data_IF_674840201375
#
_entry.id   IF_674840201375
#
_cell.length_a   1.000
_cell.length_b   1.000
_cell.length_c   1.000
_cell.angle_alpha   90.00
_cell.angle_beta   90.00
_cell.angle_gamma   90.00
#
_symmetry.space_group_name_H-M   'P 1'
#
loop_
_entity.id
_entity.type
_entity.pdbx_description
1 polymer ?
#
# COMPACT_ATOMS: atom_id res chain seq x y z
N UNK A 1 8.82 -34.50 -58.84
CA UNK A 1 6.96 -34.94 -58.62
C UNK A 1 7.39 -34.20 -57.19
N UNK A 2 6.92 -32.69 -57.53
CA UNK A 2 5.45 -32.25 -56.52
C UNK A 2 5.75 -32.57 -55.38
N UNK A 3 5.64 -31.70 -54.11
CA UNK A 3 4.71 -30.98 -53.39
C UNK A 3 4.32 -31.57 -52.07
N UNK A 4 5.12 -30.75 -51.15
CA UNK A 4 4.47 -31.21 -49.62
C UNK A 4 5.24 -29.34 -48.99
N UNK A 5 4.31 -28.00 -49.23
CA UNK A 5 4.22 -27.19 -48.66
C UNK A 5 2.64 -27.16 -47.99
N UNK A 6 2.94 -27.36 -46.96
CA UNK A 6 1.32 -26.51 -46.51
C UNK A 6 0.93 -27.03 -45.11
N UNK A 7 1.31 -25.89 -43.86
CA UNK A 7 0.00 -26.19 -43.18
C UNK A 7 1.65 -25.64 -41.93
N UNK A 8 1.93 -24.20 -42.16
CA UNK A 8 2.55 -23.49 -40.80
C UNK A 8 0.99 -22.77 -40.56
N UNK A 9 -0.06 -23.24 -39.49
CA UNK A 9 -0.83 -22.52 -39.22
C UNK A 9 -0.28 -21.72 -38.07
N UNK A 10 -0.63 -20.90 -38.06
CA UNK A 10 -0.51 -19.13 -37.46
C UNK A 10 -1.34 -19.35 -35.90
N UNK A 11 -0.87 -20.36 -34.63
CA UNK A 11 -1.46 -19.79 -33.51
C UNK A 11 -1.04 -18.35 -33.16
N UNK A 12 -1.78 -17.76 -33.61
CA UNK A 12 -2.59 -16.45 -32.96
C UNK A 12 -2.19 -16.63 -31.08
N UNK A 13 -1.06 -16.66 -30.46
CA UNK A 13 -0.74 -16.12 -29.17
C UNK A 13 -2.03 -15.48 -28.77
N UNK A 14 -3.53 -15.93 -28.21
CA UNK A 14 -4.29 -15.71 -27.51
C UNK A 14 -3.46 -14.73 -26.43
N UNK A 15 -3.04 -13.63 -26.51
CA UNK A 15 -2.12 -12.11 -25.78
C UNK A 15 -3.57 -12.33 -24.72
N UNK A 16 -3.72 -13.11 -23.42
CA UNK A 16 -4.54 -12.68 -22.81
C UNK A 16 -3.76 -11.59 -22.24
N UNK A 17 -4.75 -10.58 -22.45
CA UNK A 17 -4.49 -8.97 -22.26
C UNK A 17 -3.81 -9.11 -20.53
N UNK A 18 -2.18 -8.60 -20.80
CA UNK A 18 -2.01 -8.18 -19.13
C UNK A 18 -2.72 -7.00 -18.55
N UNK A 19 -3.18 -7.11 -17.59
CA UNK A 19 -3.90 -5.55 -16.60
C UNK A 19 -3.75 -5.97 -15.45
N UNK A 20 -3.00 -4.77 -15.20
CA UNK A 20 -2.92 -4.30 -13.41
C UNK A 20 -4.68 -4.03 -13.17
N UNK A 21 -5.10 -4.15 -11.91
CA UNK A 21 -6.12 -3.63 -11.49
C UNK A 21 -5.98 -2.71 -10.22
N UNK A 22 -6.60 -1.38 -10.67
CA UNK A 22 -6.04 0.03 -10.25
C UNK A 22 -7.31 0.08 -8.97
N UNK A 23 -6.86 0.51 -7.71
CA UNK A 23 -7.65 0.49 -6.93
C UNK A 23 -7.67 1.95 -5.89
N UNK A 24 -8.35 2.34 -5.39
CA UNK A 24 -8.30 3.91 -4.69
C UNK A 24 -8.63 3.51 -3.22
N UNK A 25 -7.58 3.94 -2.91
CA UNK A 25 -6.98 3.29 -0.89
C UNK A 25 -8.27 4.58 -0.38
N UNK A 26 -8.98 4.14 0.96
CA UNK A 26 -10.09 5.75 0.86
C UNK A 26 -9.49 6.43 2.56
N UNK A 27 -7.99 6.39 2.31
CA UNK A 27 -7.28 7.21 3.42
C UNK A 27 -7.06 8.76 2.88
N UNK A 28 -7.00 8.69 1.19
CA UNK A 28 -7.32 9.75 0.53
C UNK A 28 -8.02 11.12 0.84
N UNK A 29 -9.07 10.38 1.43
CA UNK A 29 -10.09 10.79 2.11
C UNK A 29 -11.18 11.12 3.23
N UNK A 30 -9.96 10.58 4.29
CA UNK A 30 -10.25 10.40 5.18
C UNK A 30 -9.85 11.75 6.15
N UNK A 31 -9.47 13.03 5.62
CA UNK A 31 -9.28 13.89 6.59
C UNK A 31 -8.29 13.66 7.49
N UNK A 32 -6.91 13.18 7.28
CA UNK A 32 -6.24 13.11 8.48
C UNK A 32 -4.90 13.94 8.35
N UNK A 33 -4.67 14.56 7.11
CA UNK A 33 -3.96 15.64 7.02
C UNK A 33 -4.50 16.69 6.55
N UNK A 34 -3.23 17.63 7.16
CA UNK A 34 -3.70 19.15 7.02
C UNK A 34 -4.50 19.56 5.94
N UNK A 35 -5.98 20.12 6.18
CA UNK A 35 -6.58 20.78 4.72
C UNK A 35 -7.06 19.33 3.95
N UNK A 36 -6.86 18.27 4.02
CA UNK A 36 -7.45 17.12 3.68
C UNK A 36 -9.59 17.04 3.53
N UNK A 37 -9.82 17.08 3.06
CA UNK A 37 -11.06 16.66 3.03
C UNK A 37 -11.56 15.78 3.72
N UNK A 38 -12.62 15.26 4.05
CA UNK A 38 -13.27 14.35 4.78
C UNK A 38 -14.88 13.64 4.69
N UNK A 39 -14.48 12.38 3.48
CA UNK A 39 -15.73 11.50 3.19
C UNK A 39 -15.95 10.94 4.26
N UNK A 40 -17.04 9.80 4.70
CA UNK A 40 -17.73 8.54 5.22
C UNK A 40 -17.13 7.99 4.47
N UNK A 41 -17.24 6.25 4.95
CA UNK A 41 -17.28 5.47 3.87
C UNK A 41 -18.62 5.52 2.80
N UNK A 42 -19.70 5.17 3.65
CA UNK A 42 -20.87 5.72 2.81
C UNK A 42 -21.06 6.89 1.33
N UNK A 43 -20.05 8.04 1.73
CA UNK A 43 -19.86 9.11 0.59
C UNK A 43 -18.88 8.74 -0.56
N UNK A 44 -17.55 8.15 0.43
CA UNK A 44 -16.57 7.92 -0.70
C UNK A 44 -16.73 6.38 -1.14
N UNK A 45 -17.50 5.55 -1.15
CA UNK A 45 -17.94 4.50 -1.80
C UNK A 45 -18.66 5.22 -3.12
N UNK A 46 -20.08 5.78 -3.64
CA UNK A 46 -20.38 6.50 -4.66
C UNK A 46 -19.13 7.08 -5.80
N UNK A 47 -18.38 7.88 -4.52
CA UNK A 47 -17.25 8.84 -5.16
C UNK A 47 -16.29 8.30 -6.02
N UNK A 48 -15.82 6.83 -5.12
CA UNK A 48 -14.96 5.87 -6.00
C UNK A 48 -15.67 5.42 -7.02
N UNK A 49 -16.87 5.19 -7.38
CA UNK A 49 -17.16 4.88 -8.77
C UNK A 49 -17.84 5.89 -9.79
N UNK A 50 -17.73 7.09 -9.11
CA UNK A 50 -18.08 8.51 -10.14
C UNK A 50 -16.69 8.37 -10.44
N UNK A 51 -15.19 8.20 -10.21
CA UNK A 51 -14.15 8.18 -10.33
C UNK A 51 -13.90 7.79 -11.58
N UNK A 52 -14.51 6.40 -11.70
CA UNK A 52 -14.62 5.01 -12.53
C UNK A 52 -13.06 4.22 -11.67
N UNK A 53 -13.44 3.54 -10.75
CA UNK A 53 -12.81 2.87 -10.08
C UNK A 53 -14.10 1.35 -10.11
N UNK A 54 -13.36 0.30 -9.92
CA UNK A 54 -13.76 -0.75 -9.71
C UNK A 54 -13.68 -1.42 -8.74
N UNK A 55 -12.44 -1.11 -8.21
CA UNK A 55 -11.78 -1.47 -6.72
C UNK A 55 -11.30 -0.50 -6.06
N UNK A 56 -11.54 -0.78 -4.55
CA UNK A 56 -11.25 0.13 -3.23
C UNK A 56 -10.28 -0.43 -2.53
N UNK A 57 -9.55 -0.13 -1.40
CA UNK A 57 -9.14 -0.61 -0.33
C UNK A 57 -9.80 0.62 0.72
N UNK A 58 -9.72 -0.38 1.94
CA UNK A 58 -10.61 0.58 2.98
C UNK A 58 -9.53 0.70 3.97
N UNK A 59 -9.62 2.18 4.95
CA UNK A 59 -8.60 1.78 5.93
C UNK A 59 -9.29 1.51 7.04
N UNK A 60 -8.71 0.57 7.67
CA UNK A 60 -8.69 -0.44 8.64
C UNK A 60 -8.56 0.55 10.21
N UNK A 61 -9.11 1.60 10.15
CA UNK A 61 -9.11 2.56 11.05
C UNK A 61 -9.73 3.78 11.22
N UNK A 62 -10.23 4.13 12.58
CA UNK A 62 -11.17 5.55 12.75
C UNK A 62 -10.42 6.92 12.07
N UNK A 63 -10.71 7.48 11.18
CA UNK A 63 -12.30 7.36 10.89
C UNK A 63 -13.17 6.39 10.35
N UNK A 64 -12.67 5.41 9.11
CA UNK A 64 -13.29 4.69 8.50
C UNK A 64 -13.37 3.52 9.27
N UNK A 65 -13.38 2.10 8.96
CA UNK A 65 -13.05 1.00 9.11
C UNK A 65 -12.87 0.54 10.31
N UNK A 66 -12.79 0.85 11.39
CA UNK A 66 -12.05 0.17 12.99
C UNK A 66 -13.10 -0.85 13.32
N UNK A 67 -12.37 -2.20 13.76
CA UNK A 67 -13.18 -2.92 14.22
C UNK A 67 -13.85 -3.21 15.82
N UNK A 68 -13.16 -2.09 16.12
CA UNK A 68 -13.91 -1.74 17.21
C UNK A 68 -15.36 -0.76 17.44
N UNK A 69 -15.56 -0.31 16.41
CA UNK A 69 -16.54 0.43 15.67
C UNK A 69 -17.82 -0.25 15.26
N UNK A 70 -17.23 -1.22 14.05
CA UNK A 70 -18.42 -2.37 13.14
C UNK A 70 -18.23 -3.53 14.58
N UNK A 71 -19.96 -3.43 14.80
CA UNK A 71 -20.09 -5.47 15.19
C UNK A 71 -20.41 -6.09 13.83
N UNK A 72 -21.04 -7.18 14.27
CA UNK A 72 -21.37 -8.05 12.75
C UNK A 72 -22.45 -7.93 12.25
N UNK A 73 -23.30 -7.00 12.63
CA UNK A 73 -24.60 -6.28 11.90
C UNK A 73 -24.11 -5.18 10.84
N UNK A 74 -23.13 -4.11 11.69
CA UNK A 74 -22.71 -3.28 11.09
C UNK A 74 -21.83 -3.71 9.72
N UNK A 75 -20.77 -4.80 10.00
CA UNK A 75 -20.24 -5.60 8.63
C UNK A 75 -20.97 -6.06 7.63
N UNK A 76 -22.02 -6.45 8.59
CA UNK A 76 -22.76 -6.94 6.92
C UNK A 76 -23.69 -6.11 6.06
N UNK A 77 -23.95 -4.85 6.76
CA UNK A 77 -24.78 -4.13 6.31
C UNK A 77 -23.66 -2.85 5.33
N UNK A 78 -22.28 -2.73 6.21
CA UNK A 78 -21.01 -2.27 4.82
C UNK A 78 -20.93 -3.62 3.83
N UNK A 79 -20.69 -4.83 4.33
CA UNK A 79 -20.73 -5.17 2.90
C UNK A 79 -21.55 -5.21 1.77
N UNK A 80 -22.90 -5.56 2.39
CA UNK A 80 -24.02 -5.42 0.95
C UNK A 80 -23.76 -3.84 -0.07
N UNK A 81 -23.45 -2.58 1.20
CA UNK A 81 -23.00 -1.34 0.37
C UNK A 81 -21.99 -1.55 -0.65
N UNK A 82 -20.81 -2.52 -0.18
CA UNK A 82 -19.85 -2.75 -0.88
C UNK A 82 -20.56 -2.95 -2.57
N UNK A 83 -21.19 -4.55 -2.09
CA UNK A 83 -21.48 -5.04 -3.33
C UNK A 83 -22.29 -4.26 -3.83
N UNK A 84 -23.60 -3.47 -3.40
CA UNK A 84 -24.37 -2.76 -4.30
C UNK A 84 -23.50 -1.65 -5.33
N UNK A 85 -22.45 -1.07 -4.70
CA UNK A 85 -21.98 0.01 -5.33
C UNK A 85 -21.36 -0.85 -6.30
N UNK A 86 -21.14 -2.22 -6.95
CA UNK A 86 -20.65 -2.89 -7.84
C UNK A 86 -18.91 -2.89 -7.56
N UNK A 87 -18.29 -2.37 -6.59
CA UNK A 87 -16.62 -2.11 -6.12
C UNK A 87 -16.46 -3.68 -5.89
N UNK A 88 -15.37 -4.17 -6.02
CA UNK A 88 -14.62 -4.97 -5.33
C UNK A 88 -13.72 -4.42 -4.15
N UNK A 89 -13.87 -4.88 -3.21
CA UNK A 89 -12.92 -4.78 -2.20
C UNK A 89 -11.63 -5.78 -2.04
N UNK A 90 -10.36 -4.69 -2.44
CA UNK A 90 -9.28 -5.67 -3.11
C UNK A 90 -8.45 -5.55 -1.52
N UNK A 91 -8.75 -5.21 -0.70
CA UNK A 91 -8.13 -5.19 0.91
C UNK A 91 -8.68 -4.18 1.97
N UNK A 92 -8.20 -4.79 3.07
CA UNK A 92 -8.12 -4.02 4.57
C UNK A 92 -6.53 -3.25 4.53
N UNK A 93 -6.70 -1.62 4.94
CA UNK A 93 -5.72 -1.60 5.16
C UNK A 93 -5.68 -1.31 6.91
N UNK A 94 -4.77 -2.39 7.09
CA UNK A 94 -4.51 -2.30 8.47
C UNK A 94 -3.28 -1.31 9.36
N UNK A 95 -3.29 -1.28 10.75
CA UNK A 95 -2.04 -0.34 10.77
C UNK A 95 -1.79 -0.83 12.04
N UNK A 96 -0.44 -1.48 11.92
CA UNK A 96 0.66 -2.14 13.04
C UNK A 96 1.84 -1.03 13.15
N UNK A 97 2.01 -1.53 14.54
CA UNK A 97 3.36 -0.72 14.77
C UNK A 97 4.04 -1.90 15.92
N UNK A 98 4.70 -2.88 15.38
CA UNK A 98 5.13 -4.11 16.30
C UNK A 98 6.63 -3.72 17.44
N UNK A 99 7.23 -2.55 16.88
CA UNK A 99 7.84 -1.74 17.91
C UNK A 99 7.50 -1.40 18.63
N UNK A 100 6.20 -0.88 18.91
CA UNK A 100 5.57 -0.03 19.77
C UNK A 100 6.28 -1.01 21.21
N UNK A 101 6.37 -0.15 21.87
CA UNK A 101 6.75 -0.44 23.67
C UNK A 101 8.00 -0.99 23.51
N UNK A 102 8.68 -1.36 22.98
CA UNK A 102 10.27 -1.66 23.49
C UNK A 102 10.91 -1.29 24.40
N UNK A 103 10.56 -0.28 24.44
CA UNK A 103 10.50 1.05 25.59
C UNK A 103 10.45 0.61 26.66
N UNK A 104 8.98 0.04 26.85
CA UNK A 104 8.10 -0.04 28.38
C UNK A 104 7.78 -1.72 28.27
N UNK A 105 8.94 -2.71 28.20
CA UNK A 105 8.81 -3.83 28.44
C UNK A 105 8.21 -4.37 29.59
N UNK A 106 6.79 -3.98 30.26
CA UNK A 106 6.39 -4.60 31.09
C UNK A 106 4.64 -4.65 30.33
N UNK A 107 4.54 -3.96 29.23
CA UNK A 107 3.31 -4.01 28.47
C UNK A 107 3.43 -5.08 27.38
N UNK A 108 2.88 -5.97 26.66
CA UNK A 108 2.80 -6.86 26.03
C UNK A 108 2.40 -6.18 24.16
N UNK A 109 2.95 -5.38 23.75
CA UNK A 109 2.96 -4.72 23.35
C UNK A 109 2.28 -4.99 21.47
N UNK A 110 3.74 -6.31 21.53
CA UNK A 110 3.65 -6.92 20.26
C UNK A 110 2.64 -8.08 19.90
N UNK A 111 2.14 -8.58 21.04
CA UNK A 111 1.22 -9.67 21.36
C UNK A 111 -0.32 -8.71 21.48
N UNK A 112 -0.37 -7.27 21.87
CA UNK A 112 -1.79 -6.51 21.97
C UNK A 112 -1.42 -6.36 20.18
N UNK A 113 -0.97 -5.35 19.42
CA UNK A 113 -0.83 -5.61 17.98
C UNK A 113 -1.45 -6.92 17.37
N UNK A 114 -0.62 -7.97 17.35
CA UNK A 114 -1.29 -9.04 17.03
C UNK A 114 -2.69 -9.44 16.88
N UNK A 115 -3.12 -9.20 18.25
CA UNK A 115 -4.51 -9.83 18.58
C UNK A 115 -5.32 -8.70 17.72
N UNK A 116 -4.97 -7.64 17.95
CA UNK A 116 -5.68 -6.28 17.21
C UNK A 116 -5.71 -6.44 15.58
N UNK A 117 -4.56 -7.29 14.74
CA UNK A 117 -4.52 -7.34 13.53
C UNK A 117 -5.40 -8.66 13.43
N UNK A 118 -5.56 -9.65 14.51
CA UNK A 118 -6.87 -10.91 14.30
C UNK A 118 -7.94 -10.32 14.13
N UNK A 119 -8.12 -9.62 14.71
CA UNK A 119 -9.78 -8.58 14.71
C UNK A 119 -10.28 -7.80 13.62
N UNK A 120 -8.70 -7.22 12.99
CA UNK A 120 -9.19 -6.61 11.10
C UNK A 120 -9.08 -7.97 10.33
N UNK A 121 -8.48 -8.52 10.60
CA UNK A 121 -8.71 -9.85 9.76
C UNK A 121 -10.27 -10.43 10.16
N UNK A 122 -10.77 -10.61 11.01
CA UNK A 122 -12.01 -11.21 10.77
C UNK A 122 -12.87 -10.46 10.44
N UNK A 123 -12.58 -8.51 10.26
CA UNK A 123 -13.68 -7.77 9.37
C UNK A 123 -12.98 -7.59 8.15
N UNK A 124 -12.11 -8.20 7.56
CA UNK A 124 -11.72 -8.08 6.60
C UNK A 124 -12.61 -9.25 5.80
N UNK A 125 -12.42 -10.43 6.21
CA UNK A 125 -13.17 -11.61 6.02
C UNK A 125 -14.98 -11.13 6.19
N UNK A 126 -15.24 -10.79 7.19
CA UNK A 126 -16.70 -10.53 6.89
C UNK A 126 -17.28 -9.43 5.59
N UNK A 127 -16.23 -8.77 5.71
CA UNK A 127 -16.32 -7.39 4.66
C UNK A 127 -16.18 -8.05 2.88
N UNK A 128 -15.71 -9.18 3.08
CA UNK A 128 -15.59 -9.89 1.88
C UNK A 128 -13.95 -10.05 1.25
N UNK A 129 -13.00 -9.36 1.87
CA UNK A 129 -11.99 -9.86 1.09
C UNK A 129 -10.71 -10.99 2.37
N UNK A 130 -9.83 -10.85 1.53
CA UNK A 130 -8.86 -12.00 2.19
C UNK A 130 -7.31 -11.06 2.47
N UNK A 131 -7.07 -10.28 1.66
CA UNK A 131 -5.87 -9.13 2.05
C UNK A 131 -6.56 -8.14 2.99
N UNK A 132 -5.41 -8.00 3.81
CA UNK A 132 -5.20 -7.35 4.96
C UNK A 132 -3.30 -6.51 4.79
N UNK A 133 -3.24 -5.31 4.47
CA UNK A 133 -2.10 -4.52 4.53
C UNK A 133 -1.96 -4.98 5.90
N UNK A 134 -0.66 -4.78 6.32
CA UNK A 134 -0.01 -4.42 7.77
C UNK A 134 1.22 -3.45 7.10
N UNK A 135 1.52 -2.85 8.25
CA UNK A 135 3.42 -2.12 8.62
C UNK A 135 3.86 -3.36 9.54
N UNK A 136 5.16 -3.02 9.43
CA UNK A 136 6.63 -3.50 9.95
C UNK A 136 6.39 -2.70 11.49
N UNK A 137 7.08 -1.82 11.45
CA UNK A 137 7.17 -0.83 12.56
C UNK A 137 8.14 0.76 12.82
N UNK A 138 8.04 1.26 13.27
CA UNK A 138 8.99 2.49 13.48
C UNK A 138 10.27 1.98 14.10
N UNK A 139 11.39 2.68 13.51
CA UNK A 139 12.71 2.59 14.34
C UNK A 139 12.40 3.32 15.68
N UNK A 140 13.04 2.68 16.49
CA UNK A 140 13.32 3.16 18.24
C UNK A 140 14.38 3.31 18.56
N UNK A 141 14.98 4.62 18.99
CA UNK A 141 15.92 5.10 18.82
C UNK A 141 17.24 4.87 20.34
N UNK A 142 17.77 4.34 20.42
CA UNK A 142 18.55 3.92 21.53
C UNK A 142 18.05 2.15 21.60
N UNK A 143 17.34 1.87 20.80
CA UNK A 143 17.33 0.30 21.25
C UNK A 143 17.76 -0.49 19.90
N UNK A 144 18.69 -1.64 19.90
CA UNK A 144 20.13 -1.85 18.41
C UNK A 144 18.59 -2.41 17.41
N UNK A 145 18.93 -2.45 15.93
CA UNK A 145 18.30 -2.65 14.76
C UNK A 145 18.18 -3.98 14.96
N UNK A 146 18.77 -4.88 15.05
CA UNK A 146 18.43 -6.40 14.66
C UNK A 146 17.56 -6.65 16.36
N UNK A 147 17.49 -6.58 17.58
CA UNK A 147 16.11 -6.73 18.38
C UNK A 147 14.52 -6.38 17.83
N UNK A 148 14.58 -5.30 16.94
CA UNK A 148 13.65 -4.06 16.65
C UNK A 148 13.16 -5.27 15.50
N UNK A 149 14.03 -5.70 14.74
CA UNK A 149 13.63 -6.75 13.86
C UNK A 149 13.07 -8.22 13.83
N UNK A 150 13.76 -8.26 14.77
CA UNK A 150 13.61 -9.71 15.76
C UNK A 150 12.38 -9.47 16.27
N UNK A 151 11.74 -8.54 16.91
CA UNK A 151 10.61 -8.30 17.41
C UNK A 151 9.49 -8.37 16.03
N UNK A 152 9.58 -7.54 15.16
CA UNK A 152 8.81 -7.32 14.13
C UNK A 152 8.62 -8.85 13.64
N UNK A 153 9.35 -9.34 13.42
CA UNK A 153 9.66 -10.52 12.82
C UNK A 153 8.48 -11.70 13.84
N UNK A 154 8.55 -11.67 14.77
CA UNK A 154 8.01 -12.61 15.75
C UNK A 154 6.29 -11.60 16.14
N UNK A 155 6.28 -10.62 15.88
CA UNK A 155 4.49 -10.06 16.03
C UNK A 155 4.06 -10.41 14.80
N UNK A 156 4.76 -10.41 13.16
CA UNK A 156 4.29 -10.24 12.57
C UNK A 156 3.66 -11.96 12.26
N UNK A 157 4.63 -12.98 12.98
CA UNK A 157 3.70 -14.64 13.29
C UNK A 157 2.88 -14.53 13.61
N UNK A 158 3.09 -13.97 15.05
CA UNK A 158 1.72 -13.84 16.04
C UNK A 158 0.67 -13.67 15.10
N UNK A 159 0.89 -12.36 14.48
CA UNK A 159 -0.68 -11.68 13.55
C UNK A 159 -1.13 -12.56 12.77
N UNK A 160 -0.14 -13.57 12.02
CA UNK A 160 -0.08 -14.20 10.92
C UNK A 160 -1.00 -15.67 11.17
N UNK A 161 -0.75 -16.08 12.76
CA UNK A 161 -1.43 -16.93 13.24
C UNK A 161 -3.01 -16.50 13.43
N UNK A 162 -3.29 -15.49 13.92
CA UNK A 162 -4.13 -14.76 14.62
C UNK A 162 -5.25 -14.94 13.39
N UNK A 163 -4.43 -14.16 11.79
CA UNK A 163 -5.41 -13.89 10.58
C UNK A 163 -5.68 -15.18 10.13
N UNK A 164 -4.56 -16.19 10.26
CA UNK A 164 -5.01 -17.53 9.74
C UNK A 164 -6.39 -18.29 10.16
N UNK A 165 -6.59 -17.66 11.51
CA UNK A 165 -8.32 -18.50 12.16
C UNK A 165 -9.55 -17.88 10.57
N UNK A 166 -9.03 -16.73 9.80
CA UNK A 166 -10.49 -16.04 9.35
C UNK A 166 -9.75 -16.33 7.80
N UNK A 167 -8.70 -17.12 7.41
CA UNK A 167 -8.26 -17.48 5.61
C UNK A 167 -7.96 -16.03 5.37
N UNK A 168 -7.63 -15.30 5.86
CA UNK A 168 -6.63 -13.92 5.35
C UNK A 168 -5.57 -13.75 5.41
N UNK A 169 -4.80 -13.34 4.41
CA UNK A 169 -3.02 -13.13 4.06
C UNK A 169 -2.77 -11.83 5.00
N UNK A 170 -1.77 -11.84 5.41
CA UNK A 170 -1.13 -10.18 5.65
C UNK A 170 -0.34 -9.98 4.51
N UNK A 171 -0.21 -8.56 4.41
CA UNK A 171 0.63 -8.01 3.11
C UNK A 171 1.05 -6.95 3.68
N UNK A 172 2.46 -7.51 4.12
CA UNK A 172 3.71 -6.11 5.20
C UNK A 172 4.02 -5.71 3.72
N UNK A 173 3.74 -4.06 3.81
CA UNK A 173 4.14 -3.32 3.30
C UNK A 173 5.38 -2.78 3.58
N UNK A 174 6.56 -2.58 2.62
CA UNK A 174 7.77 -1.97 3.00
C UNK A 174 7.52 -0.34 3.56
N UNK A 175 7.28 -0.18 4.47
CA UNK A 175 6.77 1.15 4.88
C UNK A 175 6.87 1.61 6.23
N UNK A 176 7.61 2.47 6.57
CA UNK A 176 8.09 2.60 8.24
C UNK A 176 9.17 1.81 8.33
N UNK A 177 10.44 2.49 7.95
CA UNK A 177 11.72 2.35 8.83
C UNK A 177 12.06 0.46 8.85
N UNK A 178 11.95 0.03 9.74
CA UNK A 178 11.95 -1.47 9.45
C UNK A 178 11.74 -2.43 8.44
N UNK A 179 12.68 -2.55 7.66
CA UNK A 179 12.72 -3.81 6.42
C UNK A 179 12.06 -3.21 5.11
N UNK A 180 12.34 -1.73 5.10
CA UNK A 180 12.06 -0.81 4.10
C UNK A 180 13.13 -1.25 2.52
N UNK A 181 14.44 -1.62 3.01
CA UNK A 181 15.13 -2.16 1.53
C UNK A 181 14.42 -3.22 1.69
N UNK A 182 14.51 -3.32 -0.07
CA UNK A 182 14.09 -5.38 -0.48
C UNK A 182 15.31 -6.57 -0.10
N UNK A 183 15.83 -6.37 0.75
CA UNK A 183 17.52 -7.40 1.35
C UNK A 183 16.18 -8.08 2.56
N UNK A 184 16.42 -6.47 3.55
CA UNK A 184 15.73 -6.46 4.39
C UNK A 184 14.44 -7.40 4.56
N UNK A 185 13.63 -6.61 3.79
CA UNK A 185 11.81 -7.34 3.63
C UNK A 185 12.30 -9.19 3.18
N UNK A 186 12.99 -9.32 2.28
CA UNK A 186 13.06 -10.28 1.45
C UNK A 186 13.36 -11.68 2.33
N UNK A 187 14.89 -11.32 3.34
CA UNK A 187 14.80 -11.95 4.23
C UNK A 187 13.85 -12.11 5.36
N UNK A 188 13.33 -11.24 6.21
CA UNK A 188 11.47 -11.14 6.65
C UNK A 188 10.99 -12.14 6.38
N UNK A 189 10.74 -12.00 5.62
CA UNK A 189 9.74 -12.89 4.86
C UNK A 189 10.00 -14.00 4.74
N UNK A 190 11.24 -14.38 4.36
CA UNK A 190 12.27 -16.01 4.19
C UNK A 190 12.02 -16.74 5.58
N UNK A 191 12.40 -15.78 6.69
CA UNK A 191 12.47 -16.36 7.89
C UNK A 191 10.97 -16.80 8.41
N UNK A 192 10.58 -15.28 8.21
CA UNK A 192 8.82 -15.96 8.65
C UNK A 192 8.31 -17.43 8.16
N UNK A 193 8.18 -17.38 6.70
CA UNK A 193 7.88 -18.19 5.99
C UNK A 193 6.68 -19.30 6.50
N UNK A 194 5.73 -18.18 6.23
CA UNK A 194 4.14 -18.39 6.60
C UNK A 194 3.48 -18.42 5.55
N UNK A 195 2.95 -19.59 4.91
CA UNK A 195 2.30 -19.41 3.50
C UNK A 195 0.95 -18.19 3.47
N UNK A 196 0.49 -17.87 4.46
CA UNK A 196 -0.57 -16.12 4.38
C UNK A 196 0.19 -15.14 4.79
N UNK A 197 1.62 -14.79 4.35
CA UNK A 197 2.18 -13.60 4.98
C UNK A 197 3.00 -13.54 3.63
N UNK A 198 3.03 -12.54 2.92
CA UNK A 198 2.93 -11.68 1.42
C UNK A 198 3.50 -10.45 1.66
N UNK A 199 3.87 -9.74 0.50
CA UNK A 199 4.19 -8.68 1.01
C UNK A 199 3.45 -7.73 -0.38
N UNK A 200 3.19 -6.26 0.19
CA UNK A 200 2.77 -4.72 -0.70
C UNK A 200 4.10 -4.37 -0.91
N UNK A 201 4.52 -5.11 -1.72
CA UNK A 201 5.96 -4.36 -1.96
C UNK A 201 5.53 -2.96 -3.07
N UNK A 202 5.99 -1.51 -2.80
CA UNK A 202 6.01 -0.72 -3.52
C UNK A 202 7.89 0.01 -3.60
N UNK A 203 7.26 1.28 -4.26
CA UNK A 203 8.39 1.83 -4.74
C UNK A 203 8.65 3.12 -4.00
N UNK A 204 7.92 3.68 -3.19
CA UNK A 204 8.12 5.38 -2.88
C UNK A 204 9.00 5.02 -1.94
N UNK A 205 8.67 3.94 -0.75
CA UNK A 205 9.53 4.60 0.30
C UNK A 205 10.74 4.18 0.02
N UNK A 206 11.13 3.07 -0.62
CA UNK A 206 12.60 2.97 -0.84
C UNK A 206 13.67 3.59 -1.55
N UNK A 207 12.71 4.40 -2.58
CA UNK A 207 13.29 5.39 -3.21
C UNK A 207 13.34 6.95 -2.05
N UNK A 208 11.97 6.99 -1.41
CA UNK A 208 12.69 8.16 -0.19
C UNK A 208 13.63 8.08 0.43
N UNK A 209 14.03 6.75 0.57
CA UNK A 209 15.26 6.41 1.49
C UNK A 209 16.35 5.99 0.59
N UNK A 210 16.66 6.86 -0.89
CA UNK A 210 17.70 7.26 -1.60
C UNK A 210 17.75 5.77 -2.66
N UNK A 211 17.54 4.89 -2.91
CA UNK A 211 17.47 3.71 -3.73
C UNK A 211 17.54 4.23 -4.96
N UNK A 212 18.51 4.24 -5.94
CA UNK A 212 18.28 4.25 -7.14
C UNK A 212 17.13 3.54 -7.71
N UNK A 213 16.71 4.16 -9.18
CA UNK A 213 16.29 3.41 -10.31
C UNK A 213 16.40 1.95 -10.54
N UNK A 214 17.92 1.39 -10.50
CA UNK A 214 18.40 -0.02 -10.95
C UNK A 214 17.53 -0.70 -10.13
N UNK A 215 17.73 -0.27 -8.42
CA UNK A 215 18.13 -1.25 -7.28
C UNK A 215 15.97 -1.40 -7.15
N UNK A 216 15.55 -0.08 -7.28
CA UNK A 216 14.04 -0.59 -7.49
C UNK A 216 13.74 -1.35 -8.31
N UNK A 217 14.04 -1.57 -9.71
CA UNK A 217 13.77 -2.45 -10.77
C UNK A 217 14.24 -3.74 -10.52
N UNK A 218 15.34 -4.08 -9.98
CA UNK A 218 15.88 -5.13 -9.29
C UNK A 218 15.25 -6.01 -8.27
N UNK A 219 14.84 -4.96 -6.95
CA UNK A 219 13.93 -5.21 -5.70
C UNK A 219 12.37 -6.09 -6.42
N UNK A 220 12.07 -5.79 -7.48
CA UNK A 220 10.50 -6.48 -7.85
C UNK A 220 11.05 -8.04 -7.96
N UNK A 221 12.22 -7.85 -9.05
CA UNK A 221 12.44 -9.52 -9.67
C UNK A 221 12.52 -10.21 -7.90
N UNK A 222 13.55 -9.88 -7.15
CA UNK A 222 13.94 -10.40 -5.85
C UNK A 222 12.48 -10.36 -5.65
N UNK A 223 12.09 -9.47 -4.77
CA UNK A 223 10.43 -9.81 -4.34
C UNK A 223 9.15 -10.48 -4.68
N UNK A 224 9.89 -11.31 -6.00
CA UNK A 224 8.34 -11.85 -6.85
C UNK A 224 7.84 -12.77 -6.30
N UNK A 225 8.44 -13.66 -5.50
CA UNK A 225 7.42 -14.70 -5.10
C UNK A 225 6.32 -14.21 -3.63
N UNK A 226 7.00 -13.08 -3.19
CA UNK A 226 5.82 -12.55 -2.42
C UNK A 226 4.99 -11.91 -2.86
N UNK A 227 4.95 -10.73 -3.80
CA UNK A 227 4.18 -9.41 -4.35
C UNK A 227 2.99 -10.15 -4.19
N UNK A 228 2.14 -9.84 -3.61
CA UNK A 228 0.37 -9.97 -4.50
C UNK A 228 -1.01 -8.64 -4.10
N UNK A 229 0.36 -7.50 -3.69
CA UNK A 229 0.06 -6.35 -4.17
C UNK A 229 1.03 -5.53 -4.21
N UNK A 230 0.82 -4.33 -4.53
CA UNK A 230 1.15 -2.52 -4.52
C UNK A 230 0.62 -1.57 -4.48
N UNK A 231 1.41 -0.81 -4.11
CA UNK A 231 0.66 0.48 -3.28
C UNK A 231 1.58 1.92 -3.59
N UNK A 232 0.58 2.63 -4.83
CA UNK A 232 1.39 4.06 -5.15
C UNK A 232 0.65 5.10 -4.65
N UNK A 233 2.15 5.94 -4.48
CA UNK A 233 1.98 6.99 -3.54
C UNK A 233 3.06 7.94 -4.16
N UNK A 234 3.07 8.94 -4.74
CA UNK A 234 4.19 9.88 -5.10
C UNK A 234 4.18 11.26 -4.50
N UNK A 235 5.76 11.70 -4.81
CA UNK A 235 6.40 12.97 -3.99
C UNK A 235 6.88 13.91 -4.70
N UNK A 236 6.97 14.84 -4.61
CA UNK A 236 7.69 16.31 -5.02
C UNK A 236 8.17 16.63 -3.55
N UNK A 237 9.69 17.23 -4.05
CA UNK A 237 10.43 18.38 -3.30
C UNK A 237 10.61 19.28 -3.29
N UNK A 238 9.60 20.12 -2.48
CA UNK A 238 9.47 21.76 -2.54
C UNK A 238 10.45 22.40 -2.10
N UNK A 239 11.08 23.26 -2.62
CA UNK A 239 12.46 24.32 -2.17
C UNK A 239 11.60 24.65 -0.67
N UNK A 240 12.39 24.98 0.29
CA UNK A 240 12.39 25.81 1.19
C UNK A 240 12.99 26.40 1.85
N UNK A 241 12.87 27.99 2.28
CA UNK A 241 14.23 28.98 2.89
C UNK A 241 14.04 29.63 4.22
N UNK A 242 15.19 29.68 4.83
CA UNK A 242 15.08 30.05 5.96
C UNK A 242 15.55 31.80 6.12
N UNK A 243 15.10 32.34 6.64
CA UNK A 243 15.62 34.05 7.06
C UNK A 243 16.54 33.68 7.96
N UNK A 244 17.68 34.02 7.48
CA UNK A 244 18.87 33.79 8.17
C UNK A 244 19.73 35.36 8.87
N UNK A 245 19.38 35.66 9.95
CA UNK A 245 19.51 37.18 10.49
C UNK A 245 20.99 37.86 10.07
N UNK A 246 22.04 36.99 10.26
CA UNK A 246 23.65 37.54 10.29
C UNK A 246 23.66 37.85 8.12
N UNK A 247 23.41 37.24 7.26
CA UNK A 247 23.20 37.62 6.54
C UNK A 247 22.05 38.20 5.56
N UNK A 248 20.78 39.01 6.62
CA UNK A 248 19.85 39.78 6.11
C UNK A 248 19.11 39.21 5.07
N UNK A 249 18.40 37.89 4.53
CA UNK A 249 18.59 37.63 3.65
C UNK A 249 17.78 36.10 3.41
N UNK A 250 17.62 35.32 2.72
CA UNK A 250 16.73 34.02 2.71
C UNK A 250 17.89 33.01 2.04
N UNK A 251 18.23 31.80 2.90
CA UNK A 251 19.35 31.05 2.79
C UNK A 251 18.34 29.80 2.40
N UNK A 252 19.07 28.43 1.53
CA UNK A 252 18.15 27.51 1.32
C UNK A 252 18.14 26.72 2.42
N UNK A 253 16.92 26.12 2.66
CA UNK A 253 16.71 24.63 3.78
C UNK A 253 16.18 23.69 3.30
N UNK A 254 15.67 22.52 4.19
CA UNK A 254 16.19 21.24 3.45
C UNK A 254 14.63 21.28 3.00
N UNK A 255 14.54 20.71 1.79
CA UNK A 255 13.18 20.58 1.39
C UNK A 255 11.57 19.93 1.71
N UNK A 256 10.34 20.58 1.42
CA UNK A 256 9.46 19.94 1.94
C UNK A 256 8.98 19.00 0.80
N UNK A 257 9.13 17.45 1.52
CA UNK A 257 8.05 16.71 0.68
C UNK A 257 6.43 16.85 0.98
N UNK A 258 6.08 16.55 -0.58
CA UNK A 258 4.73 16.54 -0.55
C UNK A 258 3.66 15.62 -1.77
N UNK A 259 3.06 15.04 -0.93
CA UNK A 259 1.98 13.90 -2.04
C UNK A 259 1.66 14.43 -3.14
N UNK A 260 1.68 13.92 -3.95
CA UNK A 260 1.36 14.44 -5.60
C UNK A 260 1.08 13.37 -6.46
N UNK A 261 0.00 13.89 -7.67
CA UNK A 261 -0.25 13.21 -9.01
C UNK A 261 0.74 11.69 -8.95
N UNK A 262 0.25 10.37 -9.24
CA UNK A 262 1.10 9.95 -10.07
C UNK A 262 1.82 9.54 -11.25
N UNK A 263 3.04 9.69 -11.25
CA UNK A 263 3.55 10.06 -12.24
C UNK A 263 4.04 11.59 -12.64
N UNK A 264 3.30 12.49 -11.70
CA UNK A 264 4.36 13.96 -11.28
C UNK A 264 5.40 13.56 -10.20
N UNK A 265 5.58 13.18 -9.64
CA UNK A 265 6.51 13.04 -8.84
C UNK A 265 8.07 12.38 -8.91
N UNK A 266 8.83 12.38 -8.10
CA UNK A 266 10.42 11.75 -8.26
C UNK A 266 10.75 10.23 -7.78
N UNK A 267 9.23 9.48 -8.10
CA UNK A 267 9.23 7.86 -7.90
C UNK A 267 8.92 7.48 -9.42
N UNK A 268 9.95 7.02 -10.00
CA UNK A 268 9.71 5.96 -11.12
C UNK A 268 9.34 4.81 -11.28
N UNK A 269 7.57 5.28 -11.37
CA UNK A 269 6.83 4.38 -11.51
C UNK A 269 6.68 3.74 -12.94
N UNK A 270 7.45 4.67 -14.09
CA UNK A 270 7.36 3.66 -15.28
C UNK A 270 8.28 2.57 -14.87
N UNK A 271 9.45 2.73 -14.69
CA UNK A 271 10.28 1.62 -14.60
C UNK A 271 9.64 0.63 -13.54
N UNK A 272 9.27 0.85 -12.43
CA UNK A 272 8.64 0.05 -11.36
C UNK A 272 7.36 -0.82 -12.28
N UNK A 273 6.63 -0.07 -12.97
CA UNK A 273 5.20 -0.89 -13.73
C UNK A 273 5.64 -2.25 -14.45
N UNK A 274 6.73 -1.44 -15.73
CA UNK A 274 7.58 -2.03 -16.08
C UNK A 274 8.04 -3.19 -15.39
N UNK A 275 8.72 -3.21 -14.64
CA UNK A 275 9.24 -4.53 -13.75
C UNK A 275 8.09 -5.57 -12.99
N UNK A 276 7.38 -4.74 -12.78
CA UNK A 276 6.21 -5.62 -12.30
C UNK A 276 5.53 -6.50 -13.99
N UNK A 277 5.20 -5.84 -14.60
CA UNK A 277 4.64 -6.07 -16.26
C UNK A 277 5.69 -7.74 -16.75
N UNK A 278 7.09 -7.50 -16.45
CA UNK A 278 8.08 -8.42 -16.54
C UNK A 278 7.73 -9.45 -15.65
N UNK A 279 7.53 -9.69 -14.62
CA UNK A 279 7.62 -10.71 -13.37
C UNK A 279 5.90 -11.42 -13.94
N UNK A 280 5.24 -10.57 -14.58
CA UNK A 280 3.86 -11.05 -14.90
C UNK A 280 2.80 -10.81 -13.67
N UNK A 281 3.30 -9.79 -13.24
CA UNK A 281 2.15 -9.52 -11.90
C UNK A 281 1.04 -8.86 -12.21
N UNK A 282 -0.49 -9.37 -12.22
CA UNK A 282 -1.63 -9.04 -12.50
C UNK A 282 -2.07 -8.52 -11.10
N UNK A 283 -1.74 -8.26 -10.28
CA UNK A 283 -2.74 -8.07 -8.94
C UNK A 283 -3.41 -6.56 -8.88
N UNK A 284 -3.55 -5.77 -7.55
CA UNK A 284 -4.33 -4.81 -7.08
C UNK A 284 -2.97 -3.30 -7.02
N UNK A 285 -3.21 -2.54 -7.59
CA UNK A 285 -2.22 -1.47 -7.49
C UNK A 285 -3.35 -0.04 -7.12
N UNK A 286 -2.98 -0.12 -5.44
CA UNK A 286 -3.88 0.90 -4.50
C UNK A 286 -2.97 2.53 -4.96
N UNK A 287 -3.75 3.04 -5.31
CA UNK A 287 -3.44 4.44 -5.27
C UNK A 287 -3.59 5.26 -3.74
N UNK A 288 -2.61 5.39 -3.04
CA UNK A 288 -2.85 6.04 -1.91
C UNK A 288 -2.11 7.63 -1.62
N UNK A 289 -2.88 8.32 -1.45
CA UNK A 289 -3.01 10.01 -1.19
C UNK A 289 -2.50 10.42 0.04
N UNK A 290 -1.16 9.79 0.26
CA UNK A 290 -0.55 10.41 2.37
C UNK A 290 -0.12 11.09 1.84
N UNK A 291 -0.04 12.24 2.92
CA UNK A 291 0.58 13.26 3.48
C UNK A 291 -0.39 14.59 3.16
N UNK A 292 0.38 15.34 2.98
CA UNK A 292 -0.37 16.41 2.74
C UNK A 292 -0.09 17.27 1.09
N UNK A 293 -1.04 16.71 0.47
CA UNK A 293 -1.12 17.14 -1.21
C UNK A 293 -0.79 18.52 -2.16
N UNK A 294 -0.28 18.55 -2.80
CA UNK A 294 0.18 19.08 -3.71
C UNK A 294 -0.97 19.94 -4.09
N UNK A 295 -0.77 21.36 -4.11
CA UNK A 295 -2.39 21.79 -4.47
C UNK A 295 -3.27 21.75 -3.27
N UNK A 296 -3.29 21.36 -2.24
CA UNK A 296 -4.66 21.04 -0.82
C UNK A 296 -4.89 19.97 -1.22
N UNK A 297 -5.93 19.69 -0.51
CA UNK A 297 -6.63 18.66 0.27
C UNK A 297 -8.21 18.52 -0.48
N UNK A 298 -8.37 19.58 -1.48
CA UNK A 298 -10.26 19.95 -1.74
C UNK A 298 -10.70 18.61 -2.17
N UNK A 299 -11.58 18.43 -2.27
CA UNK A 299 -12.57 17.24 -2.78
C UNK A 299 -11.87 17.41 -4.75
N UNK A 300 -11.89 18.40 -4.68
CA UNK A 300 -11.90 18.62 -6.76
C UNK A 300 -10.27 18.23 -6.68
N UNK A 301 -9.47 19.10 -6.14
CA UNK A 301 -7.99 17.99 -6.29
C UNK A 301 -7.76 16.43 -5.60
N UNK A 302 -8.48 16.16 -5.07
CA UNK A 302 -8.20 14.85 -4.71
C UNK A 302 -8.55 13.70 -5.67
N UNK A 303 -10.03 14.42 -6.21
CA UNK A 303 -10.72 13.76 -7.44
C UNK A 303 -9.79 13.71 -9.13
N UNK A 304 -9.09 14.68 -8.99
CA UNK A 304 -8.12 15.21 -10.09
C UNK A 304 -7.27 14.14 -9.93
N UNK A 305 -6.53 14.06 -8.86
CA UNK A 305 -5.47 13.58 -8.67
C UNK A 305 -5.72 11.89 -8.62
N UNK A 306 -6.93 11.79 -8.01
CA UNK A 306 -7.19 9.65 -8.08
C UNK A 306 -7.91 9.47 -9.62
N UNK A 307 -8.20 10.51 -10.91
CA UNK A 307 -8.56 10.54 -11.71
C UNK A 307 -7.04 10.40 -12.42
N UNK A 308 -5.78 11.07 -12.43
CA UNK A 308 -4.28 11.08 -12.58
C UNK A 308 -3.88 9.54 -12.77
N UNK A 309 -4.44 9.02 -11.67
CA UNK A 309 -3.39 7.63 -11.56
C UNK A 309 -4.46 6.87 -12.38
N UNK A 310 -5.79 6.79 -12.25
CA UNK A 310 -6.44 5.84 -13.90
C UNK A 310 -5.93 5.52 -15.09
N UNK A 311 -5.54 7.37 -15.39
CA UNK A 311 -5.07 7.41 -16.69
C UNK A 311 -3.97 7.32 -16.29
N UNK A 312 -2.76 7.07 -15.65
CA UNK A 312 -1.53 6.97 -15.30
C UNK A 312 -1.08 5.14 -15.51
N UNK A 313 -2.18 4.73 -14.86
CA UNK A 313 -1.54 2.97 -15.13
C UNK A 313 -2.47 2.21 -16.68
N UNK A 314 -3.04 3.23 -16.91
CA UNK A 314 -3.86 2.87 -18.08
C UNK A 314 -2.89 2.44 -19.19
N UNK A 315 -1.60 3.55 -19.10
CA UNK A 315 -0.67 3.01 -20.25
C UNK A 315 0.09 1.78 -19.97
N UNK A 316 0.00 0.89 -19.14
CA UNK A 316 0.91 -0.31 -18.85
C UNK A 316 -0.11 -1.30 -18.82
N UNK A 317 -1.24 -0.90 -19.09
CA UNK A 317 -2.47 -2.06 -19.55
C UNK A 317 -2.67 -2.60 -20.62
#
# INVERSE_FOLDING_TARGET
MKSAIEGQKNQKEKTSGFKFKPCLHSIGYAGLWRGQAFLTVDEFLPKAKELGYDSIMLMAKRPHVSPLDYDKNARKILKKKIEDSGLELAGLAGYSDFTAGLDKPGIPHTEIQAAYIGQVAELARDLGTDLLRIFTGYERPGVPYDKQYATVLEGIQLAAKEAHKYNVTLVVQNHHDIAIHHDAMYWMLREINLPNVKSGWDAWAPTLEGLSKDEIRASVFKMKPYIVMTIVADYVALPRYKYHNHLTNYVPDTPVMRATGAGDGIIDYENFTGALKEIGYQGYIAYEMCEVLEGGGSIDNLDAKAKQFLNFIKKFN
#
